data_IF_716012030756
#
_entry.id   IF_716012030756
#
_cell.length_a   1.000
_cell.length_b   1.000
_cell.length_c   1.000
_cell.angle_alpha   90.00
_cell.angle_beta   90.00
_cell.angle_gamma   90.00
#
_symmetry.space_group_name_H-M   'P 1'
#
loop_
_entity.id
_entity.type
_entity.pdbx_description
1 polymer ?
#
# COMPACT_ATOMS: atom_id res chain seq x y z
N UNK A 1 31.00 11.08 15.27
CA UNK A 1 29.63 10.15 15.48
C UNK A 1 28.30 10.09 14.82
N UNK A 2 27.73 11.44 15.50
CA UNK A 2 25.85 11.49 14.73
C UNK A 2 25.90 11.36 13.20
N UNK A 3 26.62 11.70 12.41
CA UNK A 3 26.66 11.64 11.22
C UNK A 3 26.45 10.08 10.52
N UNK A 4 27.63 9.66 10.98
CA UNK A 4 27.55 7.90 10.63
C UNK A 4 26.09 7.30 11.01
N UNK A 5 25.91 7.44 12.60
CA UNK A 5 24.20 6.62 12.45
C UNK A 5 23.11 7.11 11.54
N UNK A 6 23.03 8.77 11.40
CA UNK A 6 22.16 9.02 10.13
C UNK A 6 22.12 8.22 9.04
N UNK A 7 23.59 7.93 8.52
CA UNK A 7 23.98 7.30 7.06
C UNK A 7 23.22 6.06 7.44
N UNK A 8 23.88 5.46 8.23
CA UNK A 8 23.33 3.75 8.51
C UNK A 8 21.65 3.68 8.47
N UNK A 9 21.16 4.21 9.44
CA UNK A 9 19.50 4.27 9.48
C UNK A 9 19.33 4.50 7.79
N UNK A 10 19.55 5.55 7.07
CA UNK A 10 19.10 5.78 6.18
C UNK A 10 19.25 4.95 4.68
N UNK A 11 20.05 4.39 5.23
CA UNK A 11 20.66 2.98 3.88
C UNK A 11 19.64 1.63 4.50
N UNK A 12 19.10 1.34 5.87
CA UNK A 12 18.80 0.49 5.99
C UNK A 12 16.97 0.53 5.52
N UNK A 13 16.80 2.06 6.00
CA UNK A 13 15.33 2.58 5.33
C UNK A 13 15.22 1.89 3.25
N UNK A 14 16.01 2.24 3.00
CA UNK A 14 16.15 2.69 1.31
C UNK A 14 16.07 0.92 1.45
N UNK A 15 16.62 0.20 1.93
CA UNK A 15 16.67 -1.69 1.47
C UNK A 15 15.34 -1.86 1.90
N UNK A 16 14.64 -1.25 2.79
CA UNK A 16 13.38 -2.00 3.77
C UNK A 16 12.49 -1.52 2.73
N UNK A 17 12.35 -0.15 1.69
CA UNK A 17 11.75 0.37 1.02
C UNK A 17 11.79 -0.68 -0.65
N UNK A 18 13.15 -1.05 -1.14
CA UNK A 18 13.77 -1.61 -1.66
C UNK A 18 13.19 -3.36 -2.21
N UNK A 19 13.31 -3.96 -0.58
CA UNK A 19 12.49 -5.49 -0.14
C UNK A 19 11.07 -5.17 -0.36
N UNK A 20 10.25 -4.34 -0.77
CA UNK A 20 8.89 -4.20 -1.23
C UNK A 20 8.47 -3.99 -2.73
N UNK A 21 10.16 -4.24 -3.32
CA UNK A 21 9.39 -4.31 -5.07
C UNK A 21 10.10 -5.19 -5.49
N UNK A 22 9.37 -5.99 -6.67
CA UNK A 22 10.26 -6.89 -7.56
C UNK A 22 11.79 -5.96 -8.21
N UNK A 23 12.72 -7.33 -8.09
CA UNK A 23 13.95 -6.76 -8.72
C UNK A 23 14.26 -6.17 -9.91
N UNK A 24 13.52 -6.55 -10.49
CA UNK A 24 13.41 -5.84 -11.85
C UNK A 24 13.24 -3.80 -11.78
N UNK A 25 12.28 -3.50 -10.72
CA UNK A 25 12.38 -2.00 -10.46
C UNK A 25 13.54 -1.52 -9.87
N UNK A 26 14.63 -2.45 -9.79
CA UNK A 26 15.38 -2.04 -8.50
C UNK A 26 15.97 -0.07 -9.12
N UNK A 27 16.50 -0.21 -10.14
CA UNK A 27 16.63 1.05 -10.77
C UNK A 27 15.66 2.27 -10.91
N UNK A 28 14.75 1.95 -10.81
CA UNK A 28 13.51 2.80 -10.59
C UNK A 28 13.30 3.04 -9.04
N UNK A 29 12.89 2.27 -8.08
CA UNK A 29 13.07 2.51 -7.13
C UNK A 29 14.20 2.93 -6.45
N UNK A 30 15.54 3.11 -6.94
CA UNK A 30 16.86 3.30 -6.56
C UNK A 30 16.32 5.19 -6.60
N UNK A 31 15.99 5.22 -7.96
CA UNK A 31 15.91 6.87 -8.49
C UNK A 31 14.83 7.67 -7.44
N UNK A 32 13.79 7.14 -6.92
CA UNK A 32 12.67 7.28 -6.44
C UNK A 32 13.25 7.93 -4.71
N UNK A 33 13.87 6.66 -3.94
CA UNK A 33 14.92 6.68 -2.86
C UNK A 33 15.41 7.91 -2.89
N UNK A 34 16.28 8.09 -3.46
CA UNK A 34 16.57 9.17 -3.77
C UNK A 34 16.11 10.55 -3.43
N UNK A 35 15.10 10.78 -3.48
CA UNK A 35 14.30 11.82 -3.43
C UNK A 35 13.30 11.70 -2.47
N UNK A 36 13.20 11.06 -1.26
CA UNK A 36 12.44 10.67 -0.03
C UNK A 36 13.18 11.38 1.21
N UNK A 37 12.61 12.34 1.66
CA UNK A 37 13.21 13.32 3.22
C UNK A 37 13.33 12.50 4.40
N UNK A 38 14.03 11.49 4.21
CA UNK A 38 14.40 10.65 5.55
C UNK A 38 15.33 11.50 6.59
N UNK A 39 15.79 12.84 6.11
CA UNK A 39 16.47 13.43 7.32
C UNK A 39 15.38 14.10 8.34
N UNK A 40 14.49 14.14 7.71
CA UNK A 40 12.99 14.59 8.70
C UNK A 40 11.97 13.52 9.29
N UNK A 41 12.70 13.44 11.07
CA UNK A 41 11.54 12.48 11.67
C UNK A 41 10.31 13.46 12.10
N UNK A 42 10.02 14.28 12.21
CA UNK A 42 8.67 15.52 11.96
C UNK A 42 7.43 15.07 10.68
N UNK A 43 6.63 13.76 11.28
CA UNK A 43 5.50 13.32 10.37
C UNK A 43 4.35 14.54 10.56
N UNK A 44 4.03 15.24 9.21
CA UNK A 44 2.60 16.04 9.32
C UNK A 44 1.71 15.01 8.91
N UNK A 45 0.65 15.47 9.41
CA UNK A 45 -0.50 15.33 8.91
C UNK A 45 -1.26 16.13 8.67
N UNK A 46 -2.33 15.99 7.88
CA UNK A 46 -3.51 16.96 6.94
C UNK A 46 -4.07 17.27 8.28
N UNK A 47 -4.20 18.30 8.57
CA UNK A 47 -4.97 19.27 9.71
C UNK A 47 -4.33 18.86 10.76
N UNK A 48 -3.34 18.81 11.23
CA UNK A 48 -3.17 17.99 12.30
C UNK A 48 -1.33 18.48 13.08
N UNK A 49 -1.27 18.36 14.15
CA UNK A 49 -0.07 19.07 14.49
C UNK A 49 1.01 17.76 14.07
N UNK A 50 2.72 18.08 14.06
CA UNK A 50 3.83 17.49 13.79
C UNK A 50 4.11 16.43 14.71
N UNK A 51 4.37 15.48 14.61
CA UNK A 51 4.49 14.06 15.52
C UNK A 51 6.14 14.35 14.95
N UNK A 52 6.72 13.91 16.03
CA UNK A 52 8.17 13.25 15.99
C UNK A 52 7.90 11.87 16.46
N UNK A 53 8.77 11.18 15.60
CA UNK A 53 9.20 9.91 14.84
C UNK A 53 10.28 9.51 15.15
N UNK A 54 10.70 8.07 15.99
CA UNK A 54 11.78 7.72 15.68
C UNK A 54 12.11 7.07 14.94
N UNK A 55 11.33 6.30 14.40
CA UNK A 55 11.55 5.20 13.15
C UNK A 55 10.36 5.62 12.26
N UNK A 56 10.93 6.03 11.25
CA UNK A 56 10.49 6.69 9.65
C UNK A 56 9.32 5.25 9.21
N UNK A 57 10.26 3.69 9.64
CA UNK A 57 9.46 2.70 8.12
C UNK A 57 9.40 1.41 9.68
N UNK A 58 7.66 0.74 9.63
CA UNK A 58 7.35 -0.53 10.13
C UNK A 58 7.13 -1.53 9.48
N UNK A 59 7.59 -2.33 9.95
CA UNK A 59 7.64 -3.34 8.62
C UNK A 59 6.13 -4.23 9.16
N UNK A 60 5.47 -4.47 7.74
CA UNK A 60 4.31 -5.90 8.08
C UNK A 60 4.80 -6.89 9.13
N UNK A 61 5.70 -7.60 9.57
CA UNK A 61 5.75 -8.82 9.70
C UNK A 61 5.10 -10.15 9.17
N UNK A 62 4.94 -10.05 7.69
CA UNK A 62 4.20 -10.68 6.70
C UNK A 62 5.18 -10.14 5.17
N UNK A 63 6.25 -11.23 5.09
CA UNK A 63 6.13 -11.28 3.23
C UNK A 63 5.27 -11.78 2.59
N UNK A 64 4.99 -11.58 1.17
CA UNK A 64 3.99 -11.83 0.36
C UNK A 64 4.77 -12.15 -1.24
N UNK A 65 3.96 -13.32 -1.60
CA UNK A 65 4.71 -13.61 -2.96
C UNK A 65 4.56 -13.16 -4.13
N UNK A 66 4.90 -12.78 -5.14
CA UNK A 66 4.63 -11.68 -6.25
C UNK A 66 5.51 -12.92 -7.60
N UNK A 67 4.81 -13.46 -8.52
CA UNK A 67 5.86 -13.71 -8.95
C UNK A 67 7.01 -14.53 -9.07
N UNK A 68 7.50 -15.65 -8.35
CA UNK A 68 8.56 -16.17 -7.70
C UNK A 68 8.91 -15.04 -6.88
N UNK A 69 8.80 -13.93 -6.57
CA UNK A 69 9.90 -13.00 -5.66
C UNK A 69 8.92 -12.92 -4.48
N UNK A 70 9.60 -12.82 -2.95
CA UNK A 70 9.21 -12.30 -1.95
C UNK A 70 10.01 -11.00 -1.37
N UNK A 71 8.76 -10.32 -0.97
CA UNK A 71 8.48 -8.99 -0.94
C UNK A 71 7.86 -8.84 0.16
N UNK A 72 8.68 -7.51 0.76
CA UNK A 72 8.38 -6.93 2.25
C UNK A 72 7.69 -5.94 2.07
N UNK A 73 6.54 -5.57 1.95
CA UNK A 73 5.85 -4.75 2.10
C UNK A 73 5.80 -3.95 3.93
N UNK A 74 5.74 -2.63 4.16
CA UNK A 74 5.81 -2.36 5.09
C UNK A 74 4.39 -1.66 5.66
N UNK A 75 3.93 -1.81 6.67
CA UNK A 75 2.79 -1.89 7.59
C UNK A 75 2.59 0.00 7.53
N UNK A 76 3.73 0.47 7.56
CA UNK A 76 3.41 2.11 8.05
C UNK A 76 4.78 2.65 7.73
N UNK A 77 4.39 4.05 7.12
CA UNK A 77 5.58 4.77 6.30
C UNK A 77 5.43 6.34 7.44
N UNK A 78 6.07 7.36 7.93
CA UNK A 78 6.20 8.35 8.73
C UNK A 78 6.78 9.74 7.92
N UNK A 79 7.49 9.37 7.33
CA UNK A 79 8.44 10.41 6.04
C UNK A 79 6.70 11.19 5.57
N UNK A 80 8.00 12.90 5.80
CA UNK A 80 6.80 13.63 4.28
C UNK A 80 6.78 13.12 2.65
N UNK A 81 5.94 14.06 2.23
CA UNK A 81 6.20 13.89 0.88
C UNK A 81 7.62 14.53 0.27
N UNK A 82 8.14 14.30 -0.70
CA UNK A 82 9.65 14.81 -1.10
C UNK A 82 8.97 16.34 -1.61
N UNK A 83 10.24 16.90 -1.63
CA UNK A 83 9.59 18.22 -2.60
C UNK A 83 9.05 18.03 -3.92
N UNK A 84 8.45 19.53 -4.36
CA UNK A 84 7.46 18.79 -5.87
C UNK A 84 8.05 19.06 -7.12
N UNK A 85 9.23 20.02 -7.01
CA UNK A 85 9.64 20.13 -7.66
C UNK A 85 10.76 18.91 -8.30
N UNK A 86 10.82 17.90 -7.24
CA UNK A 86 11.76 16.45 -7.26
C UNK A 86 11.03 16.02 -7.51
N UNK A 87 9.63 15.52 -7.28
CA UNK A 87 9.00 14.47 -7.82
C UNK A 87 8.22 14.86 -9.12
N UNK A 88 8.95 15.98 -9.19
CA UNK A 88 7.72 16.40 -11.44
C UNK A 88 9.02 15.58 -12.18
N UNK A 89 10.40 15.90 -11.77
CA UNK A 89 11.02 15.46 -12.49
C UNK A 89 10.98 13.49 -12.77
N UNK A 90 10.20 13.11 -11.84
CA UNK A 90 10.10 11.52 -11.82
C UNK A 90 9.42 10.79 -13.27
N UNK A 91 9.92 9.54 -13.87
CA UNK A 91 8.83 9.58 -14.84
C UNK A 91 7.97 8.99 -14.58
N UNK A 92 6.96 8.04 -15.36
CA UNK A 92 5.60 7.51 -15.26
C UNK A 92 5.61 6.71 -13.74
N UNK A 93 6.53 5.39 -14.10
CA UNK A 93 7.02 4.34 -13.61
C UNK A 93 7.50 4.63 -12.06
N UNK A 94 8.26 5.47 -12.02
CA UNK A 94 9.08 6.22 -10.81
C UNK A 94 7.53 6.64 -9.72
N UNK A 95 6.89 7.48 -10.64
CA UNK A 95 5.37 8.42 -9.86
C UNK A 95 4.73 7.48 -9.31
N UNK A 96 4.74 6.49 -10.11
CA UNK A 96 3.79 5.30 -9.43
C UNK A 96 4.53 4.37 -8.56
N UNK A 97 5.86 3.89 -8.14
CA UNK A 97 6.61 3.65 -7.58
C UNK A 97 6.31 4.06 -6.18
N UNK A 98 6.42 5.56 -6.53
CA UNK A 98 6.30 6.71 -5.42
C UNK A 98 4.95 6.76 -4.67
N UNK A 99 3.73 6.29 -5.17
CA UNK A 99 2.78 6.52 -5.20
C UNK A 99 2.08 5.08 -4.28
N UNK A 100 2.90 3.57 -5.02
CA UNK A 100 2.85 2.70 -3.82
C UNK A 100 3.38 2.87 -2.61
N UNK A 101 4.54 3.40 -2.29
CA UNK A 101 5.34 3.50 -1.40
C UNK A 101 4.35 4.40 -0.28
N UNK A 102 3.49 5.56 -0.76
CA UNK A 102 3.01 6.34 0.02
C UNK A 102 1.27 5.80 0.15
N UNK A 103 1.24 4.97 -0.20
CA UNK A 103 -0.10 3.69 0.39
C UNK A 103 0.32 3.42 1.55
N UNK A 104 0.95 3.21 1.82
CA UNK A 104 1.44 2.68 3.49
C UNK A 104 1.71 4.15 4.61
N UNK A 105 1.55 5.51 4.21
CA UNK A 105 1.42 6.19 5.05
C UNK A 105 0.55 6.20 5.82
N UNK A 106 1.21 6.90 6.90
CA UNK A 106 0.18 7.11 8.24
C UNK A 106 -1.37 7.92 8.42
N UNK A 107 -0.88 8.72 7.29
CA UNK A 107 -2.35 9.93 7.12
C UNK A 107 -2.90 9.77 6.00
N UNK A 108 -3.91 9.09 6.32
CA UNK A 108 -5.15 8.45 5.74
C UNK A 108 -5.62 9.52 4.32
N UNK A 109 -5.53 10.85 4.39
CA UNK A 109 -5.84 11.48 3.47
C UNK A 109 -4.72 11.26 2.17
N UNK A 110 -3.48 11.27 3.00
CA UNK A 110 -2.50 11.26 1.85
C UNK A 110 -2.76 9.78 1.17
N UNK A 111 -3.22 8.90 1.88
CA UNK A 111 -3.15 7.77 1.02
C UNK A 111 -4.18 7.58 0.11
N UNK A 112 -5.36 8.17 0.49
CA UNK A 112 -6.39 8.20 -0.61
C UNK A 112 -6.09 9.08 -1.74
N UNK A 113 -5.61 9.94 -1.59
CA UNK A 113 -4.51 10.86 -2.93
C UNK A 113 -3.66 10.23 -3.71
N UNK A 114 -2.97 9.69 -3.14
CA UNK A 114 -2.17 8.56 -3.60
C UNK A 114 -2.67 7.31 -4.39
N UNK A 115 -3.48 6.88 -3.62
CA UNK A 115 -4.00 5.65 -4.35
C UNK A 115 -5.01 6.22 -5.58
N UNK A 116 -5.89 7.47 -5.81
CA UNK A 116 -6.29 8.31 -6.85
C UNK A 116 -5.37 8.07 -8.44
N UNK A 117 -4.38 8.66 -7.81
CA UNK A 117 -3.43 8.33 -9.55
C UNK A 117 -2.88 7.20 -9.84
N UNK A 118 -3.30 5.85 -9.20
CA UNK A 118 -2.93 4.44 -9.12
C UNK A 118 -4.52 3.60 -10.00
N UNK A 119 -5.76 4.21 -10.11
CA UNK A 119 -6.84 4.10 -10.55
C UNK A 119 -6.80 3.20 -11.88
N UNK A 120 -5.77 4.46 -12.98
CA UNK A 120 -5.62 3.72 -14.30
C UNK A 120 -4.31 2.45 -14.65
N UNK A 121 -3.80 1.92 -13.80
CA UNK A 121 -3.02 1.25 -13.47
C UNK A 121 -2.98 0.04 -13.14
N UNK A 122 -2.52 -0.90 -13.79
CA UNK A 122 -3.13 -2.00 -13.68
C UNK A 122 -1.44 -3.73 -13.91
N UNK A 123 -0.51 -2.75 -13.40
CA UNK A 123 0.77 -3.58 -13.42
C UNK A 123 0.57 -4.66 -12.25
N UNK A 124 1.22 -5.94 -12.30
CA UNK A 124 0.39 -6.89 -10.81
C UNK A 124 1.21 -6.31 -9.63
N UNK A 125 2.20 -5.88 -10.05
CA UNK A 125 3.23 -5.61 -8.64
C UNK A 125 2.62 -4.37 -8.03
N UNK A 126 2.19 -3.50 -7.89
CA UNK A 126 1.04 -2.65 -7.60
C UNK A 126 0.38 -3.25 -6.68
N UNK A 127 -0.45 -4.48 -6.51
CA UNK A 127 -1.18 -5.16 -6.00
C UNK A 127 -1.21 -5.39 -4.95
N UNK A 128 0.12 -6.09 -4.11
CA UNK A 128 0.46 -6.04 -2.86
C UNK A 128 0.07 -4.39 -2.24
N UNK A 129 -0.05 -3.40 -2.18
CA UNK A 129 -0.01 -2.18 -1.68
C UNK A 129 -1.12 -1.83 -1.84
N UNK A 130 -2.40 -1.87 -2.62
CA UNK A 130 -3.58 -2.14 -3.11
C UNK A 130 -4.31 -2.79 -1.93
N UNK A 131 -3.84 -3.96 -2.30
CA UNK A 131 -5.19 -4.80 -1.35
C UNK A 131 -4.89 -5.13 0.11
N UNK A 132 -3.82 -4.61 0.97
CA UNK A 132 -3.94 -3.90 2.11
C UNK A 132 -5.09 -2.90 2.62
N UNK A 133 -5.00 -2.28 1.19
CA UNK A 133 -6.40 -1.12 1.95
C UNK A 133 -7.54 -1.38 1.83
N UNK A 134 -8.12 -2.79 1.58
CA UNK A 134 -9.43 -2.98 2.29
C UNK A 134 -9.71 -3.34 3.87
N UNK A 135 -8.19 -3.58 4.44
CA UNK A 135 -7.85 -3.50 6.16
C UNK A 135 -7.78 -2.27 6.31
N UNK A 136 -8.20 -1.08 6.05
CA UNK A 136 -8.46 0.04 6.16
C UNK A 136 -9.90 0.79 7.11
N UNK A 137 -9.30 1.65 7.97
CA UNK A 137 -10.83 2.71 8.25
C UNK A 137 -11.30 2.98 7.90
N UNK A 138 -10.96 4.70 6.61
CA UNK A 138 -11.10 4.94 6.05
C UNK A 138 -11.84 4.78 4.41
N UNK A 139 -13.30 5.17 4.65
CA UNK A 139 -14.16 4.62 3.86
C UNK A 139 -14.34 4.96 2.45
N UNK A 140 -13.53 6.40 2.22
CA UNK A 140 -13.32 6.85 0.93
C UNK A 140 -11.97 6.44 -0.23
N UNK A 141 -10.97 5.92 0.87
CA UNK A 141 -10.17 4.79 0.04
C UNK A 141 -10.42 3.36 0.02
N UNK A 142 -12.01 2.91 0.54
CA UNK A 142 -12.44 1.82 -0.19
C UNK A 142 -13.31 2.47 -1.55
N UNK A 143 -13.68 3.38 -1.66
CA UNK A 143 -14.03 3.97 -2.60
C UNK A 143 -13.13 4.15 -3.97
N UNK A 144 -12.23 4.92 -3.78
CA UNK A 144 -11.24 4.60 -4.72
C UNK A 144 -10.84 3.35 -5.13
N UNK A 145 -10.37 2.50 -4.30
CA UNK A 145 -10.23 1.29 -4.47
C UNK A 145 -11.41 0.60 -5.08
N UNK A 146 -12.72 0.55 -5.09
CA UNK A 146 -13.27 -0.12 -5.92
C UNK A 146 -13.37 0.17 -7.29
N UNK A 147 -12.57 1.68 -7.78
CA UNK A 147 -12.29 1.91 -9.24
C UNK A 147 -11.53 0.85 -9.67
N UNK A 148 -10.38 1.31 -8.60
CA UNK A 148 -8.80 0.36 -8.77
C UNK A 148 -9.28 -1.20 -9.14
N UNK A 149 -10.20 -2.04 -8.76
CA UNK A 149 -10.72 -3.48 -8.67
C UNK A 149 -11.91 -3.60 -9.97
N UNK A 150 -11.25 -3.45 -11.53
CA UNK A 150 -12.31 -3.61 -12.21
C UNK A 150 -11.89 -5.00 -13.14
N UNK A 151 -11.93 -4.63 -14.61
CA UNK A 151 -12.17 -5.89 -15.60
C UNK A 151 -10.55 -6.05 -15.75
N UNK A 152 -9.94 -4.94 -15.48
CA UNK A 152 -8.19 -4.87 -16.50
C UNK A 152 -7.71 -5.48 -14.93
N UNK A 153 -8.04 -5.05 -13.94
CA UNK A 153 -6.68 -5.76 -12.65
C UNK A 153 -7.33 -6.62 -11.77
N UNK A 154 -8.70 -7.44 -11.75
CA UNK A 154 -9.28 -8.37 -10.89
C UNK A 154 -8.50 -9.32 -11.58
N UNK A 155 -7.76 -10.38 -12.40
CA UNK A 155 -6.88 -11.53 -12.63
C UNK A 155 -5.94 -11.32 -11.51
N UNK A 156 -5.46 -9.89 -11.72
CA UNK A 156 -3.80 -9.86 -10.48
C UNK A 156 -4.34 -10.09 -9.61
N UNK A 157 -5.51 -9.41 -9.00
CA UNK A 157 -6.05 -9.74 -7.38
C UNK A 157 -6.58 -11.33 -7.08
N UNK A 158 -7.29 -11.61 -8.17
CA UNK A 158 -7.31 -13.27 -7.86
C UNK A 158 -6.30 -14.16 -7.93
N UNK A 159 -4.82 -14.26 -8.58
CA UNK A 159 -3.96 -14.73 -8.47
C UNK A 159 -2.86 -14.08 -7.13
N UNK A 160 -3.19 -12.57 -6.53
CA UNK A 160 -2.26 -12.30 -5.28
C UNK A 160 -2.56 -13.50 -4.13
N UNK A 161 -4.46 -13.31 -4.26
CA UNK A 161 -4.75 -13.78 -2.93
C UNK A 161 -4.70 -15.27 -3.01
N UNK A 162 -4.62 -15.65 -4.31
CA UNK A 162 -4.20 -17.59 -4.44
C UNK A 162 -2.28 -18.04 -3.55
N UNK A 163 -1.49 -16.94 -4.15
CA UNK A 163 -0.50 -17.27 -3.63
C UNK A 163 0.23 -16.83 -1.97
N UNK A 164 -1.02 -15.88 -1.71
CA UNK A 164 -0.95 -15.32 -0.58
C UNK A 164 -1.88 -15.43 0.78
N UNK A 165 -2.76 -17.08 0.93
CA UNK A 165 -3.34 -16.94 1.43
C UNK A 165 -3.67 -16.19 2.76
N UNK A 166 -2.29 -16.16 3.58
CA UNK A 166 -1.97 -15.45 4.97
C UNK A 166 -2.23 -14.46 5.11
N UNK A 167 -1.81 -13.69 3.77
CA UNK A 167 -1.73 -12.18 3.85
C UNK A 167 -2.99 -12.07 3.77
N UNK A 168 -4.09 -12.57 2.69
CA UNK A 168 -5.43 -12.58 2.71
C UNK A 168 -6.24 -12.73 4.00
N UNK A 169 -6.17 -13.62 4.69
CA UNK A 169 -7.39 -13.65 5.70
C UNK A 169 -6.74 -12.89 6.59
N UNK A 170 -5.29 -12.02 6.92
CA UNK A 170 -5.52 -11.01 7.79
C UNK A 170 -6.03 -9.79 6.76
N UNK A 171 -5.72 -9.42 5.93
CA UNK A 171 -6.34 -8.16 5.48
C UNK A 171 -7.86 -8.28 5.19
N UNK A 172 -8.98 -9.70 5.21
CA UNK A 172 -10.24 -9.91 5.75
C UNK A 172 -10.46 -9.36 6.93
N UNK A 173 -9.95 -10.15 7.97
CA UNK A 173 -10.19 -10.10 9.44
C UNK A 173 -9.50 -8.55 9.87
N UNK A 174 -8.67 -7.68 9.32
CA UNK A 174 -8.91 -6.32 9.73
C UNK A 174 -10.00 -5.58 8.99
N UNK A 175 -10.59 -5.69 7.66
CA UNK A 175 -11.41 -5.18 7.36
C UNK A 175 -12.76 -5.48 8.08
N UNK A 176 -12.76 -6.62 8.82
CA UNK A 176 -14.04 -7.01 9.79
C UNK A 176 -14.47 -6.22 10.78
N UNK A 177 -12.78 -6.35 11.24
CA UNK A 177 -12.79 -5.53 12.96
C UNK A 177 -13.04 -4.10 12.42
N UNK A 178 -12.49 -3.64 11.60
CA UNK A 178 -12.88 -1.84 11.29
C UNK A 178 -14.17 -1.80 10.73
N UNK A 179 -15.19 -2.58 10.25
CA UNK A 179 -16.51 -2.52 10.14
C UNK A 179 -16.86 -2.40 11.28
N UNK A 180 -16.74 -3.15 12.11
CA UNK A 180 -17.23 -3.47 13.41
C UNK A 180 -17.49 -2.67 14.63
N UNK A 181 -16.13 -1.74 14.33
CA UNK A 181 -15.53 -0.90 15.13
C UNK A 181 -16.22 0.28 14.75
N UNK A 182 -16.48 0.76 13.51
CA UNK A 182 -16.50 2.04 12.69
C UNK A 182 -18.15 1.97 11.82
N UNK A 183 -18.18 1.09 11.29
CA UNK A 183 -18.87 1.32 10.62
C UNK A 183 -20.58 0.37 10.55
N UNK A 184 -20.55 -0.55 11.66
CA UNK A 184 -21.68 -1.48 11.72
C UNK A 184 -23.22 -0.94 12.18
N UNK A 185 -23.07 0.64 12.55
CA UNK A 185 -24.36 1.44 12.96
C UNK A 185 -24.58 1.82 11.64
N UNK A 186 -24.08 1.93 10.49
CA UNK A 186 -24.51 2.27 9.46
C UNK A 186 -24.29 1.93 8.14
N UNK A 187 -24.02 0.46 8.34
CA UNK A 187 -24.19 -0.93 7.52
C UNK A 187 -24.26 -2.19 8.83
N UNK A 188 -25.83 -2.15 8.95
CA UNK A 188 -25.89 -3.40 10.17
C UNK A 188 -25.81 -4.69 9.46
N UNK A 189 -25.56 -5.00 8.53
CA UNK A 189 -24.89 -6.24 7.69
C UNK A 189 -23.92 -6.23 7.07
N UNK A 190 -22.74 -6.96 7.78
CA UNK A 190 -21.78 -7.42 6.76
C UNK A 190 -21.65 -6.62 5.38
N UNK A 191 -22.32 -7.52 4.36
CA UNK A 191 -22.68 -7.97 3.42
C UNK A 191 -22.89 -6.81 2.59
N UNK A 192 -23.29 -5.85 3.21
CA UNK A 192 -23.70 -4.39 2.50
C UNK A 192 -22.62 -3.29 2.44
N UNK A 193 -21.20 -3.86 3.76
CA UNK A 193 -20.19 -2.94 3.57
C UNK A 193 -19.43 -2.77 2.27
N UNK A 194 -18.73 -1.85 1.84
CA UNK A 194 -18.61 -1.60 0.56
C UNK A 194 -16.81 -2.73 0.41
N UNK A 195 -16.45 -2.43 1.78
CA UNK A 195 -15.54 -3.43 1.96
C UNK A 195 -15.46 -5.05 1.69
N UNK A 196 -16.46 -5.53 2.14
CA UNK A 196 -16.99 -6.73 2.46
C UNK A 196 -17.63 -6.92 0.88
N UNK A 197 -17.86 -5.79 -0.06
CA UNK A 197 -18.15 -6.13 -1.44
C UNK A 197 -17.36 -6.55 -2.27
N UNK A 198 -16.08 -5.62 -2.09
CA UNK A 198 -14.85 -5.91 -2.94
C UNK A 198 -14.36 -7.40 -2.58
N UNK A 199 -14.29 -7.58 -1.11
CA UNK A 199 -13.69 -8.73 -1.29
C UNK A 199 -14.15 -9.66 -1.92
N UNK A 200 -15.72 -10.09 -1.58
CA UNK A 200 -16.20 -10.81 -2.12
C UNK A 200 -16.16 -11.18 -3.33
N UNK A 201 -16.36 -9.38 -4.41
CA UNK A 201 -15.91 -9.31 -6.19
C UNK A 201 -14.92 -10.36 -6.14
N UNK A 202 -13.64 -10.23 -5.49
CA UNK A 202 -12.42 -11.04 -5.79
C UNK A 202 -12.36 -12.38 -5.92
N UNK A 203 -13.28 -12.54 -4.57
CA UNK A 203 -13.38 -13.99 -4.35
C UNK A 203 -13.99 -14.85 -5.37
N UNK A 204 -15.28 -14.24 -5.68
CA UNK A 204 -15.99 -14.72 -7.01
C UNK A 204 -15.36 -14.75 -8.13
N UNK A 205 -14.62 -13.97 -8.99
CA UNK A 205 -14.04 -14.07 -9.91
C UNK A 205 -12.81 -14.93 -9.48
N UNK A 206 -12.28 -15.81 -8.60
CA UNK A 206 -11.27 -16.77 -7.85
C UNK A 206 -12.18 -18.06 -8.35
N UNK A 207 -13.37 -18.14 -7.98
CA UNK A 207 -14.15 -19.51 -7.82
C UNK A 207 -14.30 -19.54 -9.46
N UNK A 208 -14.67 -18.87 -10.45
CA UNK A 208 -15.11 -18.36 -11.65
C UNK A 208 -13.67 -19.30 -12.59
N UNK A 209 -12.65 -18.40 -12.10
CA UNK A 209 -11.22 -19.27 -12.62
C UNK A 209 -10.98 -20.35 -12.64
N UNK A 210 -11.32 -20.64 -11.13
CA UNK A 210 -10.84 -22.02 -10.80
C UNK A 210 -11.49 -23.52 -11.55
N UNK A 211 -12.67 -23.14 -11.71
CA UNK A 211 -13.42 -23.77 -12.40
C UNK A 211 -13.49 -23.54 -14.58
N UNK A 212 -12.71 -23.06 -14.91
CA UNK A 212 -12.55 -22.86 -16.18
C UNK A 212 -10.79 -23.66 -16.17
N UNK A 213 -10.02 -24.22 -15.33
CA UNK A 213 -8.75 -24.77 -15.18
C UNK A 213 -9.03 -26.39 -14.98
#
# INVERSE_FOLDING_TARGET
>A
MINWFKKEKHTEYKDKLRDAFPKALRSEVDAVLNILPFDDNNAKRTGQQIIKVDNLIFPSGLTVQLDNELLSIPYRIYFNEPDIEEESKLTDIQKTILNCIYLRHFDGYLRQRRLENLVDKNDNWIIPFTIQLLGEYVFEILQVLNKHINDKTIESYVKFIRENPKYWKQTESRMISYWNEYYRRQYSKLKTYLGRELADKIKKSERITAHLQ
#
